data_IF_030127407146
#
_entry.id   IF_030127407146
#
_cell.length_a   1.000
_cell.length_b   1.000
_cell.length_c   1.000
_cell.angle_alpha   90.00
_cell.angle_beta   90.00
_cell.angle_gamma   90.00
#
_symmetry.space_group_name_H-M   'P 1'
#
loop_
_entity.id
_entity.type
_entity.pdbx_description
1 polymer ?
#
# COMPACT_ATOMS: atom_id res chain seq x y z
N UNK A 1 -14.72 -11.70 9.38
CA UNK A 1 -14.18 -10.65 8.62
C UNK A 1 -15.20 -10.13 8.18
N UNK A 2 -15.17 -8.55 8.91
CA UNK A 2 -16.21 -7.43 8.31
C UNK A 2 -15.75 -7.32 6.81
N UNK A 3 -17.10 -7.44 5.51
CA UNK A 3 -16.84 -7.18 4.15
C UNK A 3 -16.15 -5.95 3.57
N UNK A 4 -15.49 -5.07 4.63
CA UNK A 4 -14.82 -4.14 4.10
C UNK A 4 -13.71 -4.50 3.29
N UNK A 5 -12.90 -5.72 3.69
CA UNK A 5 -12.06 -5.91 3.19
C UNK A 5 -12.10 -7.05 1.66
N UNK A 6 -13.31 -7.70 1.73
CA UNK A 6 -13.32 -8.62 0.57
C UNK A 6 -13.05 -8.47 -1.06
N UNK A 7 -13.34 -7.61 -1.21
CA UNK A 7 -12.74 -6.90 -2.70
C UNK A 7 -12.02 -7.00 -2.86
N UNK A 8 -10.88 -6.25 -2.13
CA UNK A 8 -9.35 -5.95 -1.29
C UNK A 8 -8.29 -7.16 -1.78
N UNK A 9 -9.16 -7.89 -0.96
CA UNK A 9 -8.51 -9.60 -0.16
C UNK A 9 -8.29 -10.52 -1.23
N UNK A 10 -9.92 -10.60 -2.32
CA UNK A 10 -10.06 -11.17 -3.47
C UNK A 10 -8.94 -11.00 -4.59
N UNK A 11 -8.79 -9.44 -4.94
CA UNK A 11 -8.08 -9.12 -6.08
C UNK A 11 -6.57 -9.43 -5.20
N UNK A 12 -5.81 -8.90 -4.02
CA UNK A 12 -4.65 -10.03 -3.89
C UNK A 12 -4.51 -11.26 -3.77
N UNK A 13 -5.64 -11.76 -3.31
CA UNK A 13 -5.19 -13.18 -3.40
C UNK A 13 -5.38 -13.87 -4.74
N UNK A 14 -5.66 -13.41 -6.22
CA UNK A 14 -5.86 -13.06 -7.28
C UNK A 14 -4.22 -13.00 -7.80
N UNK A 15 -3.97 -11.88 -7.59
CA UNK A 15 -2.93 -11.44 -7.66
C UNK A 15 -1.27 -12.00 -7.12
N UNK A 16 -1.51 -12.48 -6.19
CA UNK A 16 -0.91 -13.72 -5.06
C UNK A 16 -0.98 -14.75 -6.62
N UNK A 17 -1.89 -15.45 -6.89
CA UNK A 17 -2.17 -16.67 -7.82
C UNK A 17 -0.94 -16.16 -9.21
N UNK A 18 -1.38 -14.81 -9.74
CA UNK A 18 -0.62 -15.00 -11.25
C UNK A 18 0.81 -14.52 -10.43
N UNK A 19 1.23 -14.36 -9.79
CA UNK A 19 2.62 -14.44 -9.42
C UNK A 19 3.14 -15.72 -9.64
N UNK A 20 2.83 -16.56 -8.49
CA UNK A 20 2.91 -17.97 -8.47
C UNK A 20 3.09 -18.43 -9.97
N UNK A 21 2.05 -18.64 -10.57
CA UNK A 21 1.89 -19.07 -11.93
C UNK A 21 2.53 -17.77 -13.27
N UNK A 22 3.67 -16.72 -12.81
CA UNK A 22 4.07 -16.10 -13.77
C UNK A 22 5.68 -16.92 -14.29
N UNK A 23 6.31 -17.67 -13.70
CA UNK A 23 7.20 -18.49 -13.98
C UNK A 23 6.92 -19.46 -15.46
N UNK A 24 5.60 -19.75 -15.64
CA UNK A 24 5.32 -20.20 -16.64
C UNK A 24 4.38 -19.78 -18.00
N UNK A 25 3.93 -18.34 -17.76
CA UNK A 25 3.20 -17.65 -18.46
C UNK A 25 4.45 -16.53 -18.91
N UNK A 26 5.33 -15.87 -18.31
CA UNK A 26 5.50 -14.91 -18.44
C UNK A 26 6.98 -14.24 -17.09
N UNK A 27 7.69 -14.69 -17.24
CA UNK A 27 8.98 -14.76 -16.13
C UNK A 27 9.14 -13.62 -16.30
N UNK A 28 9.22 -12.30 -17.27
CA UNK A 28 9.81 -10.85 -17.25
C UNK A 28 8.53 -10.28 -16.25
N UNK A 29 7.20 -10.67 -15.87
CA UNK A 29 6.16 -9.78 -15.09
C UNK A 29 6.58 -10.38 -13.98
N UNK A 30 7.13 -10.98 -13.51
CA UNK A 30 7.44 -11.39 -11.89
C UNK A 30 7.70 -10.36 -11.01
N UNK A 31 8.58 -9.33 -11.32
CA UNK A 31 8.97 -8.07 -10.83
C UNK A 31 7.71 -7.16 -10.75
N UNK A 32 7.12 -6.93 -11.82
CA UNK A 32 6.01 -5.91 -11.75
C UNK A 32 4.82 -6.51 -10.55
N UNK A 33 4.66 -7.82 -10.90
CA UNK A 33 4.04 -8.73 -9.57
C UNK A 33 4.24 -8.40 -8.66
N UNK A 34 5.40 -8.90 -8.22
CA UNK A 34 6.11 -8.77 -7.18
C UNK A 34 5.52 -7.15 -6.72
N UNK A 35 6.15 -6.32 -7.12
CA UNK A 35 6.35 -5.00 -6.67
C UNK A 35 4.14 -4.58 -6.58
N UNK A 36 3.72 -5.12 -6.91
CA UNK A 36 2.25 -4.80 -7.03
C UNK A 36 1.73 -5.22 -5.69
N UNK A 37 2.28 -7.03 -5.33
CA UNK A 37 1.65 -7.47 -3.87
C UNK A 37 2.80 -6.44 -2.91
N UNK A 38 3.51 -6.09 -2.99
CA UNK A 38 3.96 -4.91 -2.10
C UNK A 38 3.41 -3.83 -1.74
N UNK A 39 2.92 -3.28 -2.92
CA UNK A 39 2.10 -2.27 -2.31
C UNK A 39 0.85 -2.37 -1.82
N UNK A 40 -0.07 -3.48 -2.19
CA UNK A 40 -0.81 -4.07 -1.66
C UNK A 40 -1.51 -4.56 -0.34
N UNK A 41 -0.08 -5.32 -0.23
CA UNK A 41 0.11 -6.00 0.81
C UNK A 41 0.58 -4.72 2.24
N UNK A 42 0.99 -3.75 1.83
CA UNK A 42 1.40 -3.38 2.84
C UNK A 42 -0.04 -1.77 2.95
N UNK A 43 -0.65 -1.68 2.07
CA UNK A 43 -1.83 -1.06 2.11
C UNK A 43 -2.91 -2.09 3.11
N UNK A 44 -3.17 -3.57 3.09
CA UNK A 44 -3.80 -4.27 3.97
C UNK A 44 -2.93 -4.13 5.44
N UNK A 45 -2.00 -4.57 5.53
CA UNK A 45 -1.63 -4.45 7.14
C UNK A 45 -1.49 -3.12 7.27
N UNK A 46 -1.57 -1.76 6.62
CA UNK A 46 -1.81 -0.83 7.63
C UNK A 46 -3.36 -0.43 8.09
N UNK A 47 -4.11 -0.97 6.85
CA UNK A 47 -5.97 -0.84 7.03
C UNK A 47 -6.37 -2.00 7.96
N UNK A 48 -5.59 -2.88 8.47
CA UNK A 48 -5.57 -3.90 9.46
C UNK A 48 -5.32 -3.78 11.16
N UNK A 49 -4.62 -2.58 11.12
CA UNK A 49 -3.59 -1.93 12.18
C UNK A 49 -4.83 -0.58 12.36
N UNK A 50 -5.63 -0.44 12.90
CA UNK A 50 -6.60 0.19 12.88
C UNK A 50 -6.43 1.07 14.22
N UNK A 51 -5.05 0.98 14.92
CA UNK A 51 -4.35 1.19 16.51
C UNK A 51 -3.75 2.35 15.94
N UNK A 52 -4.00 4.17 15.39
CA UNK A 52 -3.53 4.91 14.77
C UNK A 52 -2.69 5.89 15.63
N UNK A 53 -2.25 5.67 17.16
CA UNK A 53 -1.93 6.59 18.06
C UNK A 53 -0.97 5.50 18.68
N UNK A 54 -1.08 4.76 19.52
CA UNK A 54 -0.88 3.68 20.48
C UNK A 54 0.25 2.48 20.60
N UNK A 55 0.53 2.81 19.50
CA UNK A 55 2.21 2.05 19.01
C UNK A 55 3.86 3.04 19.26
N UNK A 56 3.48 4.03 19.87
CA UNK A 56 4.56 5.05 19.67
C UNK A 56 5.19 4.68 21.16
N UNK A 57 6.92 4.30 20.55
CA UNK A 57 7.71 3.23 21.39
C UNK A 57 8.22 1.84 21.22
N UNK A 58 9.65 1.54 21.90
CA UNK A 58 9.95 0.13 22.37
C UNK A 58 8.94 -0.96 22.30
N UNK A 59 8.15 -0.91 22.73
CA UNK A 59 6.91 -1.66 23.54
C UNK A 59 6.13 -2.42 22.29
N UNK A 60 5.62 -1.00 21.15
CA UNK A 60 4.92 -1.19 20.38
C UNK A 60 6.21 -1.43 19.11
N UNK A 61 7.28 -1.43 19.00
CA UNK A 61 7.69 -2.25 17.72
C UNK A 61 8.29 -3.73 18.12
N UNK A 62 8.37 -4.00 19.33
CA UNK A 62 9.02 -5.65 20.01
C UNK A 62 7.44 -5.86 19.82
N UNK A 63 6.30 -5.93 20.35
CA UNK A 63 5.16 -6.56 19.78
C UNK A 63 5.04 -6.87 18.45
N UNK A 64 5.54 -5.70 17.26
CA UNK A 64 4.96 -5.63 16.08
C UNK A 64 6.27 -6.54 15.60
N UNK A 65 7.20 -6.96 15.84
CA UNK A 65 8.17 -7.69 15.13
C UNK A 65 8.16 -9.58 15.83
N UNK A 66 7.47 -9.61 16.84
CA UNK A 66 7.45 -10.82 17.28
C UNK A 66 5.55 -11.06 16.54
N UNK A 67 5.00 -10.37 15.86
CA UNK A 67 3.97 -10.87 14.99
C UNK A 67 4.89 -10.93 13.49
N UNK A 68 5.53 -10.55 13.17
CA UNK A 68 6.20 -10.46 11.71
C UNK A 68 6.88 -11.69 10.97
N UNK A 69 7.19 -12.47 12.20
CA UNK A 69 7.65 -14.39 11.38
C UNK A 69 6.46 -14.61 10.30
N UNK A 70 5.66 -14.57 11.07
CA UNK A 70 4.15 -15.20 10.22
C UNK A 70 3.72 -14.54 9.24
N UNK A 71 3.96 -12.68 9.19
CA UNK A 71 3.65 -12.61 7.67
C UNK A 71 4.86 -12.31 6.93
N UNK A 72 6.16 -12.77 7.15
CA UNK A 72 7.19 -13.29 6.27
C UNK A 72 7.04 -14.61 5.83
N UNK A 73 6.10 -15.80 6.08
CA UNK A 73 6.31 -16.70 5.44
C UNK A 73 5.84 -16.64 3.85
N UNK A 74 4.47 -15.86 3.31
CA UNK A 74 4.08 -15.92 2.51
C UNK A 74 5.03 -15.29 1.32
N UNK A 75 6.47 -14.29 2.15
CA UNK A 75 7.35 -13.81 1.16
C UNK A 75 8.05 -14.65 0.52
N UNK A 76 8.23 -15.52 1.96
CA UNK A 76 9.30 -16.60 1.68
C UNK A 76 9.40 -17.38 0.34
N UNK A 77 7.97 -17.98 0.54
CA UNK A 77 7.50 -18.21 -0.73
C UNK A 77 7.36 -18.02 -2.09
N UNK A 78 7.08 -16.44 -2.28
CA UNK A 78 7.53 -15.58 -3.18
C UNK A 78 8.69 -15.46 -4.06
N UNK A 79 9.80 -15.30 -2.64
CA UNK A 79 11.29 -15.18 -3.17
C UNK A 79 11.44 -16.95 -3.61
N UNK A 80 11.27 -17.89 -3.03
CA UNK A 80 11.19 -19.41 -3.99
C UNK A 80 10.67 -19.51 -5.30
N UNK A 81 9.69 -18.88 -5.13
CA UNK A 81 9.42 -18.86 -6.76
C UNK A 81 9.96 -17.83 -7.46
N UNK A 82 10.83 -16.41 -7.41
CA UNK A 82 11.68 -16.08 -8.45
C UNK A 82 12.87 -17.01 -8.65
N UNK A 83 12.96 -17.48 -7.55
CA UNK A 83 14.37 -18.83 -7.87
C UNK A 83 13.94 -19.82 -8.87
N UNK A 84 12.98 -19.95 -8.98
CA UNK A 84 12.09 -21.41 -9.53
C UNK A 84 12.06 -20.92 -10.73
N UNK A 85 11.81 -19.62 -11.08
CA UNK A 85 11.46 -18.51 -12.44
C UNK A 85 12.85 -18.54 -13.37
N UNK A 86 13.68 -19.12 -12.81
CA UNK A 86 15.60 -19.24 -13.71
C UNK A 86 16.20 -18.29 -12.67
N UNK A 87 17.43 -18.03 -13.59
CA UNK A 87 18.68 -17.86 -12.92
C UNK A 87 18.45 -16.08 -13.07
N UNK A 88 18.16 -15.66 -13.97
CA UNK A 88 17.80 -14.13 -14.25
C UNK A 88 16.87 -13.53 -13.35
N UNK A 89 15.87 -14.21 -12.41
CA UNK A 89 15.31 -14.12 -11.25
C UNK A 89 15.31 -14.27 -10.18
N UNK A 90 16.83 -15.07 -9.58
CA UNK A 90 17.22 -15.34 -8.64
C UNK A 90 17.67 -14.37 -7.49
N UNK A 91 17.99 -12.87 -8.25
CA UNK A 91 18.32 -12.52 -8.13
C UNK A 91 16.99 -11.07 -7.24
N UNK A 92 16.52 -11.48 -7.51
CA UNK A 92 14.85 -11.00 -7.43
C UNK A 92 14.61 -11.53 -6.24
N UNK A 93 15.23 -12.53 -6.00
CA UNK A 93 14.40 -13.59 -4.43
C UNK A 93 14.88 -12.89 -3.58
N UNK A 94 16.40 -12.37 -3.39
CA UNK A 94 16.91 -11.45 -2.82
C UNK A 94 16.58 -10.22 -2.36
N UNK A 95 16.29 -9.49 -3.71
CA UNK A 95 15.36 -8.13 -3.22
C UNK A 95 14.40 -8.17 -2.33
N UNK A 96 13.24 -9.01 -2.64
CA UNK A 96 12.29 -9.45 -1.89
C UNK A 96 12.42 -9.66 -0.69
N UNK A 97 13.38 -10.56 -0.25
CA UNK A 97 13.41 -11.00 1.10
C UNK A 97 13.91 -9.55 2.23
N UNK A 98 15.22 -8.63 1.17
CA UNK A 98 15.46 -7.74 1.64
C UNK A 98 14.53 -6.56 1.81
N UNK A 99 13.67 -6.63 1.18
CA UNK A 99 12.84 -5.51 1.26
C UNK A 99 11.71 -5.59 1.99
N UNK A 100 10.89 -6.71 2.09
CA UNK A 100 10.29 -6.94 3.08
C UNK A 100 10.87 -7.29 4.84
N UNK A 101 12.38 -7.88 4.92
CA UNK A 101 12.28 -6.90 6.19
C UNK A 101 13.12 -5.90 6.27
N UNK A 102 13.42 -5.04 5.12
CA UNK A 102 13.08 -3.55 5.75
C UNK A 102 11.67 -3.11 6.11
N UNK A 103 11.00 -3.46 5.38
CA UNK A 103 9.54 -3.12 5.02
C UNK A 103 9.04 -3.29 6.46
N UNK A 104 8.75 -4.78 7.27
CA UNK A 104 8.25 -5.42 8.25
C UNK A 104 9.17 -4.66 9.46
N UNK A 105 10.27 -4.43 9.50
CA UNK A 105 11.22 -4.03 10.63
C UNK A 105 11.32 -2.81 11.01
N UNK A 106 11.42 -1.76 9.54
CA UNK A 106 12.27 -0.82 9.94
C UNK A 106 11.14 0.35 9.41
N UNK A 107 10.80 0.04 7.85
CA UNK A 107 9.88 0.55 7.21
C UNK A 107 8.25 1.31 8.15
N UNK A 108 7.52 -0.03 8.22
CA UNK A 108 6.46 0.23 8.95
C UNK A 108 6.19 0.60 9.81
N UNK A 109 6.99 0.51 11.26
CA UNK A 109 6.69 1.08 12.75
C UNK A 109 7.04 2.22 12.67
N UNK A 110 8.52 2.77 12.23
CA UNK A 110 8.73 4.10 11.60
C UNK A 110 8.15 4.96 10.70
N UNK A 111 7.42 4.54 9.34
CA UNK A 111 6.48 4.99 8.66
C UNK A 111 4.93 5.05 9.18
N UNK A 112 4.44 4.51 10.35
CA UNK A 112 3.05 4.01 10.53
C UNK A 112 2.84 5.51 11.79
N UNK A 113 4.14 5.50 12.78
CA UNK A 113 4.10 6.50 13.72
C UNK A 113 4.18 8.47 12.72
N UNK A 114 5.22 8.41 11.52
CA UNK A 114 5.32 9.51 11.15
C UNK A 114 3.86 9.86 9.77
N UNK A 115 3.57 8.65 9.65
CA UNK A 115 2.55 9.06 8.31
C UNK A 115 1.30 9.28 9.27
N UNK A 116 0.89 8.97 10.57
CA UNK A 116 0.04 9.70 11.35
C UNK A 116 0.23 11.26 11.40
N UNK A 117 1.37 12.03 11.39
CA UNK A 117 1.27 13.27 11.64
C UNK A 117 1.03 14.25 10.68
N UNK A 118 1.56 13.60 9.23
CA UNK A 118 1.66 14.48 7.87
C UNK A 118 -0.01 14.98 7.65
N UNK A 119 -0.01 15.46 7.22
CA UNK A 119 -1.45 16.09 6.71
C UNK A 119 -1.57 15.81 5.18
N UNK A 120 -2.78 15.57 4.87
CA UNK A 120 -3.13 14.68 3.76
C UNK A 120 -2.71 15.25 2.54
N UNK A 121 -2.15 17.37 2.29
CA UNK A 121 -1.16 16.95 1.51
C UNK A 121 0.40 16.92 1.05
N UNK A 122 0.33 16.84 2.57
CA UNK A 122 1.79 15.74 3.06
C UNK A 122 1.89 14.85 2.75
N UNK A 123 1.45 14.09 2.72
CA UNK A 123 0.91 12.36 2.10
C UNK A 123 1.26 12.57 0.70
N UNK A 124 0.26 13.09 -0.34
CA UNK A 124 0.20 13.53 -1.70
C UNK A 124 1.54 13.80 -1.91
N UNK A 125 2.06 14.68 -1.56
CA UNK A 125 3.78 14.53 -1.44
C UNK A 125 4.83 13.82 -1.13
N UNK A 126 4.22 12.97 -0.29
CA UNK A 126 4.91 11.86 0.03
C UNK A 126 4.89 10.89 -1.08
N UNK A 127 3.60 10.62 -1.71
CA UNK A 127 3.23 9.62 -2.41
C UNK A 127 3.98 9.91 -3.49
N UNK A 128 3.94 11.42 -4.38
CA UNK A 128 4.61 11.83 -5.44
C UNK A 128 6.03 11.39 -5.51
N UNK A 129 6.35 11.92 -4.16
CA UNK A 129 8.11 11.47 -3.98
C UNK A 129 8.53 10.16 -3.84
N UNK A 130 7.49 9.28 -3.34
CA UNK A 130 7.97 7.82 -3.62
C UNK A 130 8.01 7.29 -5.04
N UNK A 131 7.10 7.76 -5.68
CA UNK A 131 6.84 7.52 -7.17
C UNK A 131 8.16 7.85 -7.55
N UNK A 132 8.49 9.01 -7.53
CA UNK A 132 9.83 9.50 -8.73
C UNK A 132 11.17 8.59 -7.89
N UNK A 133 10.72 8.43 -6.83
CA UNK A 133 12.14 7.13 -5.85
C UNK A 133 11.87 6.03 -6.80
N UNK A 134 10.55 5.41 -7.05
CA UNK A 134 10.00 4.21 -7.68
C UNK A 134 11.12 4.66 -9.23
N UNK A 135 11.08 5.59 -9.79
CA UNK A 135 11.12 5.69 -11.50
C UNK A 135 12.59 5.64 -11.43
N UNK A 136 13.78 6.45 -10.54
CA UNK A 136 14.76 6.50 -9.93
C UNK A 136 15.95 5.24 -9.80
N UNK A 137 14.89 4.31 -9.23
CA UNK A 137 15.11 2.57 -8.77
C UNK A 137 15.23 2.04 -9.46
N UNK A 138 15.72 0.86 -10.02
CA UNK A 138 15.94 0.20 -10.95
C UNK A 138 14.70 -1.20 -10.60
N UNK A 139 14.18 -1.36 -11.74
CA UNK A 139 13.46 -2.62 -11.94
C UNK A 139 14.02 -3.87 -10.76
N UNK A 140 12.88 -4.54 -9.82
CA UNK A 140 13.33 -5.56 -9.30
C UNK A 140 14.68 -5.21 -7.94
N UNK A 141 15.36 -3.74 -7.88
CA UNK A 141 15.91 -3.61 -6.41
C UNK A 141 15.04 -3.41 -5.28
N UNK A 142 16.15 -3.66 -4.52
CA UNK A 142 15.11 -4.46 -2.51
C UNK A 142 14.70 -2.77 -2.74
N UNK A 143 15.61 -1.31 -3.16
CA UNK A 143 14.75 -0.11 -2.67
C UNK A 143 14.10 0.26 -3.63
N UNK A 144 13.40 -0.05 -4.82
CA UNK A 144 12.27 -0.04 -5.01
C UNK A 144 11.02 -0.86 -4.69
N UNK A 145 11.21 -1.99 -4.27
CA UNK A 145 10.18 -2.65 -3.59
C UNK A 145 10.06 -2.26 -2.18
N UNK A 146 10.81 -1.56 -1.46
CA UNK A 146 10.65 -0.91 0.43
C UNK A 146 9.93 0.04 -0.26
N UNK A 147 10.18 0.91 -1.28
CA UNK A 147 8.92 2.51 -1.45
C UNK A 147 7.82 2.08 -2.52
N UNK A 148 7.98 0.78 -3.15
CA UNK A 148 6.41 0.27 -3.11
C UNK A 148 5.68 -0.18 -1.82
N UNK A 149 6.31 -0.69 -0.55
CA UNK A 149 5.77 -1.04 0.14
C UNK A 149 4.95 0.46 0.94
N UNK A 150 6.28 1.11 1.05
CA UNK A 150 6.14 2.43 1.85
C UNK A 150 4.90 3.28 1.53
N UNK A 151 4.56 3.49 -0.07
CA UNK A 151 3.65 3.37 -1.05
C UNK A 151 2.31 3.02 -1.05
N UNK A 152 2.36 1.59 -0.60
CA UNK A 152 1.21 0.91 -0.02
C UNK A 152 0.54 1.29 1.30
N UNK A 153 1.07 1.63 2.27
CA UNK A 153 1.02 2.72 4.08
C UNK A 153 0.39 3.78 3.64
N UNK A 154 1.06 4.71 2.69
CA UNK A 154 0.63 6.28 2.27
C UNK A 154 -0.58 6.22 1.96
N UNK A 155 -0.47 5.40 1.14
CA UNK A 155 -1.81 5.33 -0.13
C UNK A 155 -3.17 5.24 0.79
N UNK A 156 -2.69 3.92 1.78
CA UNK A 156 -4.09 3.60 3.26
C UNK A 156 -4.22 4.89 3.69
N UNK A 157 -2.94 5.67 4.12
CA UNK A 157 -3.49 6.58 4.93
C UNK A 157 -4.03 7.66 4.42
N UNK A 158 -3.68 7.97 2.85
CA UNK A 158 -4.00 9.01 2.38
C UNK A 158 -5.74 8.65 2.21
N UNK A 159 -6.29 7.42 1.97
CA UNK A 159 -7.46 7.02 1.64
C UNK A 159 -8.22 7.12 3.12
N UNK A 160 -7.93 6.90 3.78
CA UNK A 160 -8.66 6.95 5.55
C UNK A 160 -8.90 8.36 6.05
N UNK A 161 -8.18 9.03 5.07
CA UNK A 161 -8.39 10.43 5.43
C UNK A 161 -9.03 11.33 4.14
N UNK A 162 -9.58 10.42 3.22
CA UNK A 162 -10.49 11.06 2.14
C UNK A 162 -11.82 11.09 1.98
N UNK A 163 -12.46 11.42 1.35
CA UNK A 163 -13.76 11.15 1.56
C UNK A 163 -14.37 9.48 1.11
N UNK A 164 -15.50 9.08 2.03
CA UNK A 164 -15.12 8.06 1.90
C UNK A 164 -16.43 7.30 1.07
N UNK A 165 -16.48 6.75 0.20
CA UNK A 165 -17.87 6.18 -0.72
C UNK A 165 -18.51 7.18 -1.82
N UNK A 166 -17.46 8.14 -2.36
CA UNK A 166 -18.00 9.46 -3.12
C UNK A 166 -17.94 8.92 -4.77
N UNK A 167 -18.86 8.44 -5.48
CA UNK A 167 -18.53 8.38 -6.66
C UNK A 167 -17.69 9.01 -7.45
N UNK A 168 -17.15 10.00 -7.42
CA UNK A 168 -15.84 10.92 -7.87
C UNK A 168 -14.55 10.82 -7.55
N UNK A 169 -14.27 10.18 -6.17
CA UNK A 169 -13.34 10.04 -6.10
C UNK A 169 -13.00 8.03 -6.35
N UNK A 170 -13.98 7.57 -6.51
CA UNK A 170 -13.88 6.14 -7.06
C UNK A 170 -13.65 6.17 -9.07
N UNK A 171 -14.31 7.01 -9.36
CA UNK A 171 -14.07 7.26 -10.92
C UNK A 171 -12.61 7.77 -11.04
N UNK A 172 -12.26 9.06 -10.36
CA UNK A 172 -10.99 9.49 -10.46
C UNK A 172 -10.13 8.30 -10.45
N UNK A 173 -10.23 7.82 -9.13
CA UNK A 173 -9.13 6.62 -9.18
C UNK A 173 -8.86 5.53 -10.42
N UNK A 174 -9.98 5.17 -10.69
CA UNK A 174 -10.48 4.13 -11.80
C UNK A 174 -9.69 5.11 -12.67
N UNK A 175 -10.23 5.67 -12.96
CA UNK A 175 -9.51 6.47 -14.47
C UNK A 175 -8.13 6.94 -14.87
N UNK A 176 -7.75 6.80 -13.17
CA UNK A 176 -5.85 7.70 -12.84
C UNK A 176 -5.14 5.98 -13.25
N UNK A 177 -6.10 5.07 -12.34
CA UNK A 177 -5.23 3.47 -12.62
C UNK A 177 -5.71 2.99 -14.19
N UNK A 178 -6.32 2.98 -14.89
CA UNK A 178 -6.71 2.72 -16.36
C UNK A 178 -5.55 3.58 -17.51
N UNK A 179 -5.59 5.24 -16.96
CA UNK A 179 -4.30 5.79 -17.40
C UNK A 179 -3.10 5.78 -17.53
N UNK A 180 -2.87 5.25 -16.17
CA UNK A 180 -1.70 4.46 -15.52
C UNK A 180 -0.78 3.84 -16.01
N UNK A 181 -1.87 2.57 -16.11
CA UNK A 181 -1.54 1.54 -16.94
C UNK A 181 -1.30 1.11 -18.36
N UNK A 182 -2.72 2.12 -19.09
CA UNK A 182 -2.14 2.16 -20.49
C UNK A 182 -0.87 2.56 -20.63
N UNK A 183 -0.83 3.85 -19.87
CA UNK A 183 0.90 4.56 -20.47
C UNK A 183 1.81 3.67 -20.15
N UNK A 184 2.04 2.49 -18.67
CA UNK A 184 2.64 1.47 -18.84
C UNK A 184 3.29 0.84 -19.93
N UNK A 185 1.57 0.40 -21.04
CA UNK A 185 1.54 -0.79 -21.53
C UNK A 185 2.18 -0.20 -22.85
N UNK A 186 2.20 1.31 -23.67
CA UNK A 186 2.11 2.15 -24.60
C UNK A 186 3.53 2.86 -24.76
N UNK A 187 3.47 3.05 -23.58
CA UNK A 187 5.17 3.95 -23.10
C UNK A 187 6.21 3.16 -22.05
N UNK A 188 6.90 2.45 -22.93
CA UNK A 188 8.00 1.99 -21.97
C UNK A 188 8.52 2.74 -21.09
N UNK A 189 9.14 4.22 -21.85
CA UNK A 189 9.85 4.63 -21.37
C UNK A 189 9.12 5.25 -19.93
N UNK A 190 7.91 4.94 -19.22
CA UNK A 190 6.95 5.57 -18.49
C UNK A 190 6.65 4.93 -17.50
N UNK A 191 7.58 3.29 -17.33
CA UNK A 191 6.71 2.04 -17.13
C UNK A 191 6.69 2.28 -15.48
N UNK A 192 8.22 2.29 -15.32
CA UNK A 192 8.59 2.42 -13.93
C UNK A 192 8.46 3.70 -12.65
N UNK A 193 7.77 4.43 -13.05
CA UNK A 193 6.95 5.35 -12.91
C UNK A 193 5.62 4.84 -12.57
N UNK A 194 4.51 4.67 -13.90
CA UNK A 194 3.15 4.64 -14.11
C UNK A 194 2.82 3.09 -13.75
N UNK A 195 3.50 2.12 -13.53
CA UNK A 195 3.32 1.04 -13.33
C UNK A 195 2.76 1.22 -11.22
N UNK A 196 3.59 1.51 -10.80
CA UNK A 196 2.96 1.72 -9.26
C UNK A 196 2.08 2.50 -9.09
N UNK A 197 2.27 3.96 -9.89
CA UNK A 197 1.12 4.63 -9.64
C UNK A 197 -0.09 4.50 -10.33
N UNK A 198 -0.32 2.97 -11.53
CA UNK A 198 -1.53 2.60 -11.60
C UNK A 198 -1.88 1.46 -10.90
N UNK A 199 -0.70 0.46 -10.03
CA UNK A 199 -1.74 -0.48 -8.82
C UNK A 199 -1.70 0.45 -7.89
N UNK A 200 -1.24 1.29 -7.20
CA UNK A 200 -1.61 2.49 -6.19
C UNK A 200 -3.05 2.49 -6.31
N UNK A 201 -3.70 3.37 -7.89
CA UNK A 201 -4.62 3.86 -8.04
C UNK A 201 -5.66 2.38 -7.96
N UNK A 202 -5.36 1.49 -8.65
CA UNK A 202 -6.00 0.55 -8.78
C UNK A 202 -6.48 -0.28 -7.23
N UNK A 203 -5.64 -0.13 -6.14
CA UNK A 203 -5.72 -0.36 -5.13
C UNK A 203 -6.83 0.35 -3.93
N UNK A 204 -6.37 1.99 -4.55
CA UNK A 204 -7.55 2.69 -3.90
C UNK A 204 -9.26 3.00 -4.59
N UNK A 205 -8.99 2.38 -5.97
CA UNK A 205 -10.20 2.17 -6.30
C UNK A 205 -10.87 0.80 -5.79
N UNK A 206 -10.37 -0.59 -5.38
CA UNK A 206 -10.96 -1.57 -4.68
C UNK A 206 -11.59 -0.86 -3.39
N UNK A 207 -10.82 -0.11 -2.52
CA UNK A 207 -11.13 0.26 -1.07
C UNK A 207 -12.11 0.91 -1.37
N UNK A 208 -12.12 1.69 -2.49
CA UNK A 208 -13.29 2.56 -2.62
C UNK A 208 -14.65 1.63 -2.84
N UNK A 209 -14.75 1.20 -3.91
CA UNK A 209 -15.53 0.09 -3.75
C UNK A 209 -16.06 -0.93 -2.94
N UNK A 210 -14.75 -1.34 -2.21
CA UNK A 210 -15.30 -2.01 -0.46
C UNK A 210 -16.17 -1.15 0.29
N UNK A 211 -16.21 0.24 0.25
CA UNK A 211 -16.63 0.96 1.04
C UNK A 211 -18.00 1.72 0.23
N UNK A 212 -18.11 1.58 -0.83
CA UNK A 212 -19.63 2.08 -1.41
C UNK A 212 -20.96 2.48 -0.83
N UNK A 213 -20.55 0.65 0.17
CA UNK A 213 -22.14 -0.32 0.85
C UNK A 213 -22.02 0.54 2.21
N UNK A 214 -21.15 1.82 2.53
CA UNK A 214 -21.63 2.32 3.88
C UNK A 214 -22.06 3.41 3.31
N UNK A 215 -22.99 4.49 5.09
CA UNK A 215 -23.30 5.67 5.05
C UNK A 215 -22.00 6.43 5.18
N UNK A 216 -21.42 7.24 4.47
CA UNK A 216 -20.76 8.14 4.90
C UNK A 216 -20.61 8.45 6.46
N UNK A 217 -19.45 8.16 7.07
CA UNK A 217 -19.51 8.95 8.39
C UNK A 217 -18.30 10.13 8.21
N UNK A 218 -18.80 11.44 8.24
CA UNK A 218 -19.16 12.51 7.97
C UNK A 218 -17.72 13.25 8.31
N UNK A 219 -16.71 12.95 7.20
CA UNK A 219 -15.14 13.92 7.39
C UNK A 219 -15.75 15.75 7.01
N UNK A 220 -17.40 16.27 7.39
CA UNK A 220 -17.13 17.30 7.10
C UNK A 220 -17.77 17.16 9.14
N UNK A 221 -15.99 18.04 9.32
CA UNK A 221 -16.24 18.89 10.26
C UNK A 221 -17.09 18.91 11.56
N UNK A 222 -16.93 18.20 12.69
CA UNK A 222 -17.45 18.81 14.35
C UNK A 222 -16.16 19.95 14.13
N UNK A 223 -16.59 21.24 13.46
CA UNK A 223 -16.30 21.91 13.71
C UNK A 223 -17.14 23.16 14.39
N UNK A 224 -16.26 23.70 15.41
CA UNK A 224 -17.29 24.71 16.32
C UNK A 224 -18.28 25.04 16.94
N UNK A 225 -19.03 24.88 17.81
CA UNK A 225 -20.18 24.90 18.52
C UNK A 225 -20.51 24.34 20.07
N UNK A 226 -19.70 25.63 20.85
CA UNK A 226 -19.98 25.48 22.00
C UNK A 226 -19.24 24.91 22.97
N UNK A 227 -17.74 25.84 23.39
CA UNK A 227 -17.66 25.78 25.29
C UNK A 227 -18.30 26.46 25.89
N UNK A 228 -19.35 25.65 26.32
CA UNK A 228 -20.20 26.50 27.55
C UNK A 228 -19.58 27.03 28.45
N UNK A 229 -19.42 27.64 28.94
CA UNK A 229 -18.88 28.34 30.65
C UNK A 229 -19.62 28.14 31.57
N UNK A 230 -20.04 27.22 32.33
CA UNK A 230 -20.46 27.37 33.55
C UNK A 230 -20.44 28.82 33.91
N UNK A 231 -21.32 29.39 34.02
CA UNK A 231 -21.52 30.76 34.89
C UNK A 231 -21.95 30.05 36.00
N UNK A 232 -21.24 29.83 37.01
CA UNK A 232 -22.35 29.57 38.34
C UNK A 232 -22.34 30.87 38.67
N UNK A 233 -23.58 31.23 39.19
CA UNK A 233 -24.49 32.09 39.64
C UNK A 233 -24.26 31.87 40.82
N UNK A 234 -24.80 33.50 41.71
CA UNK A 234 -24.42 33.33 43.15
C UNK A 234 -25.77 32.65 43.59
#
# INVERSE_FOLDING_TARGET
MSGELRILGVAHGLLLGLVLASPMIGPDLLPWGVEALFIIAAFQLRLADRRWESRAGLRGWASHIRMAPGRLVPWAGTAVVAVIAGPQQAALAGSILAAILMGELLIYPVGAYLLGRLPRRGLAALILLLLIGCSLAGQGQPARLAMAFALGMSGCVFWMRGPDGEARSTMLTASAAGVALLCALILPATTAFAMPAGVLAATLTLAHLSVIRRHPDHWRLRGAGGFRWRLTGS
#
